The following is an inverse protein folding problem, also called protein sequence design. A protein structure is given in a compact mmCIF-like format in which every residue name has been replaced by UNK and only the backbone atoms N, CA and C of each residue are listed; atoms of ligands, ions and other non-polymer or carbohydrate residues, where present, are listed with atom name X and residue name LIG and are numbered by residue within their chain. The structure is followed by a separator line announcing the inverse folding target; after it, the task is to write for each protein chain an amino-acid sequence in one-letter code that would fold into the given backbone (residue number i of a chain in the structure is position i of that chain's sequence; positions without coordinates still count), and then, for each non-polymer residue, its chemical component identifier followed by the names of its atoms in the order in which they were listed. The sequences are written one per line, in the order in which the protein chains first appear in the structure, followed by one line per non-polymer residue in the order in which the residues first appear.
data_IF_639396902831
#
_entry.id   IF_639396902831
#
_cell.length_a   1.000
_cell.length_b   1.000
_cell.length_c   1.000
_cell.angle_alpha   90.00
_cell.angle_beta   90.00
_cell.angle_gamma   90.00
#
_symmetry.space_group_name_H-M   'P 1'
#
loop_
_entity.id
_entity.type
_entity.pdbx_description
1 polymer ?
#
# COMPACT_ATOMS: atom_id res chain seq x y z
N UNK A 1 19.19 -31.43 -9.74
CA UNK A 1 17.82 -30.94 -10.64
C UNK A 1 16.36 -30.74 -9.31
N UNK A 2 16.26 -31.15 -8.58
CA UNK A 2 15.80 -30.99 -7.45
C UNK A 2 15.69 -29.89 -6.81
N UNK A 3 16.70 -29.84 -6.45
CA UNK A 3 17.40 -28.65 -5.31
C UNK A 3 17.33 -27.14 -6.30
N UNK A 4 17.49 -27.17 -7.39
CA UNK A 4 17.68 -25.94 -8.45
C UNK A 4 16.44 -25.68 -8.96
N UNK A 5 15.02 -26.50 -8.89
CA UNK A 5 13.69 -25.66 -8.97
C UNK A 5 13.43 -25.23 -7.62
N UNK A 6 13.93 -25.06 -6.21
CA UNK A 6 13.11 -25.09 -5.30
C UNK A 6 14.12 -23.33 -4.79
N UNK A 7 14.90 -23.08 -5.33
CA UNK A 7 15.72 -21.81 -5.36
C UNK A 7 15.07 -20.99 -6.59
N UNK A 8 14.47 -21.68 -7.65
CA UNK A 8 14.09 -20.84 -8.64
C UNK A 8 12.63 -20.04 -7.94
N UNK A 9 11.94 -20.68 -7.21
CA UNK A 9 11.17 -20.62 -6.66
C UNK A 9 11.10 -19.77 -5.55
N UNK A 10 11.92 -19.53 -4.93
CA UNK A 10 12.15 -19.04 -4.03
C UNK A 10 12.47 -16.83 -4.00
N UNK A 11 13.43 -17.08 -5.79
CA UNK A 11 13.55 -16.03 -6.03
C UNK A 11 12.28 -15.41 -6.77
N UNK A 12 10.89 -16.56 -7.29
CA UNK A 12 10.09 -15.86 -7.63
C UNK A 12 8.87 -15.28 -6.77
N UNK A 13 9.38 -15.47 -5.27
CA UNK A 13 8.17 -15.00 -4.03
C UNK A 13 8.73 -13.56 -3.89
N UNK A 14 10.13 -13.12 -4.01
CA UNK A 14 10.74 -12.02 -3.62
C UNK A 14 10.54 -11.37 -4.87
N UNK A 15 9.96 -11.03 -5.64
CA UNK A 15 9.26 -10.38 -6.36
C UNK A 15 7.87 -9.55 -6.23
N UNK A 16 7.46 -9.82 -5.55
CA UNK A 16 6.27 -9.18 -5.01
C UNK A 16 6.37 -7.40 -4.45
N UNK A 17 5.80 -6.86 -5.76
CA UNK A 17 6.57 -5.04 -5.62
C UNK A 17 5.01 -4.57 -4.77
N UNK A 18 5.58 -4.01 -3.82
CA UNK A 18 4.55 -3.05 -2.88
C UNK A 18 3.66 -2.29 -3.43
N UNK A 19 4.41 -1.32 -4.45
CA UNK A 19 3.98 -0.90 -5.20
C UNK A 19 2.78 -1.33 -6.18
N UNK A 20 3.04 -2.49 -6.78
CA UNK A 20 1.70 -3.05 -7.58
C UNK A 20 1.17 -3.72 -6.67
N UNK A 21 1.09 -4.29 -5.45
CA UNK A 21 0.00 -4.48 -4.80
C UNK A 21 -0.82 -2.81 -4.25
N UNK A 22 -0.04 -1.94 -3.76
CA UNK A 22 -0.44 -0.79 -3.23
C UNK A 22 -1.84 -0.09 -4.56
N UNK A 23 -1.44 -0.25 -5.95
CA UNK A 23 -2.42 0.15 -7.02
C UNK A 23 -3.31 -0.98 -7.29
N UNK A 24 -3.43 -1.81 -6.91
CA UNK A 24 -4.25 -2.98 -6.89
C UNK A 24 -5.06 -2.72 -6.00
N UNK A 25 -5.10 -2.39 -4.63
CA UNK A 25 -5.32 -1.86 -3.73
C UNK A 25 -6.68 -0.41 -4.40
N UNK A 26 -5.81 0.30 -4.93
CA UNK A 26 -6.51 1.47 -5.51
C UNK A 26 -7.62 1.05 -5.90
N UNK A 27 -7.02 0.22 -7.29
CA UNK A 27 -8.46 0.08 -8.42
C UNK A 27 -9.73 -0.23 -7.80
N UNK A 28 -9.34 -1.56 -6.68
CA UNK A 28 -10.79 -2.25 -5.55
C UNK A 28 -11.31 -0.89 -4.77
N UNK A 29 -10.42 0.29 -4.17
CA UNK A 29 -10.89 1.16 -3.71
C UNK A 29 -11.84 2.60 -4.82
N UNK A 30 -11.59 2.28 -5.83
CA UNK A 30 -12.14 3.74 -6.53
C UNK A 30 -13.57 2.83 -6.92
N UNK A 31 -13.49 1.22 -7.32
CA UNK A 31 -14.64 0.57 -7.59
C UNK A 31 -15.76 0.95 -6.33
N UNK A 32 -14.91 0.86 -4.98
CA UNK A 32 -15.94 0.62 -4.03
C UNK A 32 -16.51 2.49 -3.77
N UNK A 33 -15.94 3.46 -4.48
CA UNK A 33 -16.18 4.84 -3.82
C UNK A 33 -17.39 4.43 -5.06
N UNK A 34 -17.59 4.18 -6.32
CA UNK A 34 -18.55 4.58 -7.07
C UNK A 34 -20.05 4.05 -6.67
N UNK A 35 -19.97 2.68 -5.20
CA UNK A 35 -21.28 2.59 -4.21
C UNK A 35 -21.45 3.97 -3.66
N UNK A 36 -20.59 4.46 -3.05
CA UNK A 36 -20.85 5.48 -1.96
C UNK A 36 -21.66 6.34 -2.62
N UNK A 37 -22.01 7.37 -1.46
CA UNK A 37 -23.42 8.35 -1.39
C UNK A 37 -22.94 9.33 -2.07
N UNK A 38 -23.41 10.04 -2.83
CA UNK A 38 -23.13 11.79 -3.47
C UNK A 38 -22.23 12.58 -2.51
N UNK A 39 -22.55 13.00 -1.23
CA UNK A 39 -21.86 13.38 -0.50
C UNK A 39 -20.65 13.09 -0.02
N UNK A 40 -20.07 11.54 -0.18
CA UNK A 40 -19.30 11.06 0.42
C UNK A 40 -18.33 10.18 -0.98
N UNK A 41 -18.50 10.59 -2.20
CA UNK A 41 -18.04 10.32 -3.30
C UNK A 41 -16.59 10.84 -3.73
N UNK A 42 -16.84 12.19 -3.10
CA UNK A 42 -15.30 13.02 -3.64
C UNK A 42 -14.42 12.60 -2.22
N UNK A 43 -15.16 12.89 -1.59
CA UNK A 43 -13.69 12.43 -0.25
C UNK A 43 -13.50 11.05 -0.48
N UNK A 44 -13.93 10.19 -0.81
CA UNK A 44 -13.38 8.27 -1.13
C UNK A 44 -12.49 8.52 -2.21
N UNK A 45 -12.70 9.27 -3.04
CA UNK A 45 -12.11 9.27 -4.58
C UNK A 45 -11.25 9.87 -4.23
N UNK A 46 -10.19 11.09 -3.26
CA UNK A 46 -9.67 11.74 -3.55
C UNK A 46 -8.89 10.76 -2.65
N UNK A 47 -8.82 9.86 -1.42
CA UNK A 47 -8.33 9.09 -0.74
C UNK A 47 -7.63 8.11 -1.74
N UNK A 48 -8.83 7.52 -2.74
CA UNK A 48 -8.46 6.56 -3.82
C UNK A 48 -7.25 7.04 -4.93
N UNK A 49 -7.07 8.67 -4.94
CA UNK A 49 -5.75 8.97 -5.96
C UNK A 49 -4.34 9.63 -5.53
N UNK A 50 -4.71 8.99 -4.11
CA UNK A 50 -2.62 9.50 -3.03
C UNK A 50 -1.92 8.41 -4.08
N UNK A 51 -0.94 9.00 -4.77
CA UNK A 51 -0.21 8.39 -4.94
C UNK A 51 0.84 7.23 -4.38
N UNK A 52 1.18 5.97 -4.74
CA UNK A 52 2.32 5.47 -3.89
C UNK A 52 3.19 5.87 -3.09
N UNK A 53 4.05 7.32 -3.82
CA UNK A 53 5.39 7.99 -3.32
C UNK A 53 4.92 8.70 -2.14
N UNK A 54 3.52 9.19 -1.98
CA UNK A 54 3.01 10.16 -0.93
C UNK A 54 1.82 9.38 -0.08
N UNK A 55 1.94 8.15 -0.29
CA UNK A 55 1.42 7.21 0.70
C UNK A 55 2.87 6.55 1.57
N UNK A 56 4.04 5.82 0.85
CA UNK A 56 5.18 5.82 1.83
C UNK A 56 5.99 6.96 2.38
N UNK A 57 5.89 8.38 1.97
CA UNK A 57 6.10 9.30 2.87
C UNK A 57 5.02 9.39 3.98
N UNK A 58 4.54 9.41 3.89
CA UNK A 58 3.39 9.66 5.02
C UNK A 58 3.62 8.13 5.81
N UNK A 59 3.66 6.49 5.15
CA UNK A 59 4.14 5.64 6.03
C UNK A 59 5.40 6.03 7.36
N UNK A 60 6.21 6.51 6.23
CA UNK A 60 7.56 6.87 7.27
C UNK A 60 7.55 7.90 8.56
N UNK A 61 6.94 8.62 7.76
CA UNK A 61 6.74 10.12 8.85
C UNK A 61 6.44 9.37 10.43
N UNK A 62 4.79 8.72 10.02
CA UNK A 62 4.35 8.53 11.32
C UNK A 62 4.98 7.14 12.01
N UNK A 63 5.35 6.72 11.71
CA UNK A 63 6.65 5.49 12.10
C UNK A 63 7.70 5.92 12.93
N UNK A 64 8.22 7.38 12.15
CA UNK A 64 9.32 8.10 12.93
C UNK A 64 8.89 8.85 13.88
N UNK A 65 7.48 9.49 13.77
CA UNK A 65 6.74 10.30 15.00
C UNK A 65 6.84 9.06 16.29
N UNK A 66 5.76 8.06 16.26
CA UNK A 66 5.15 6.81 16.63
C UNK A 66 7.27 6.50 17.65
N UNK A 67 8.48 6.41 16.74
CA UNK A 67 9.47 5.87 17.58
C UNK A 67 9.72 7.09 18.50
N UNK A 68 9.36 8.56 18.04
CA UNK A 68 9.81 9.25 18.89
C UNK A 68 9.08 9.35 20.18
N UNK A 69 7.83 9.38 19.77
CA UNK A 69 6.82 9.28 21.33
C UNK A 69 7.16 8.70 21.95
N UNK A 70 7.56 7.17 21.56
CA UNK A 70 8.02 6.31 22.52
C UNK A 70 9.44 6.23 23.64
N UNK A 71 10.57 7.34 22.75
CA UNK A 71 11.18 7.56 23.84
C UNK A 71 11.60 8.39 24.49
N UNK A 72 10.53 9.18 24.36
CA UNK A 72 9.61 10.71 25.13
C UNK A 72 9.16 9.78 26.22
N UNK A 73 8.45 8.68 26.55
CA UNK A 73 7.46 8.56 27.43
C UNK A 73 8.36 6.85 28.23
#
# INVERSE_FOLDING_TARGET
MKKTCIIVLLFAIAGCSNKAMYDNLLINQRQACLKERPGLFEECMNKAHKTYEEYERERKELLEETRKNKMTK
#
